data_IF_350722634808
#
_entry.id   IF_350722634808
#
_cell.length_a   1.000
_cell.length_b   1.000
_cell.length_c   1.000
_cell.angle_alpha   90.00
_cell.angle_beta   90.00
_cell.angle_gamma   90.00
#
_symmetry.space_group_name_H-M   'P 1'
#
loop_
_entity.id
_entity.type
_entity.pdbx_description
1 polymer ?
#
# COMPACT_ATOMS: atom_id res chain seq x y z
N UNK A 1 -42.97 14.86 -25.93
CA UNK A 1 -43.96 15.52 -24.85
C UNK A 1 -43.18 16.20 -24.43
N UNK A 2 -43.90 17.54 -24.09
CA UNK A 2 -43.40 18.74 -24.02
C UNK A 2 -43.75 18.79 -22.11
N UNK A 3 -43.28 19.44 -21.40
CA UNK A 3 -44.29 20.51 -20.33
C UNK A 3 -43.50 21.32 -19.46
N UNK A 4 -43.84 22.53 -20.09
CA UNK A 4 -43.04 24.11 -19.32
C UNK A 4 -43.95 23.75 -17.63
N UNK A 5 -43.44 24.87 -17.06
CA UNK A 5 -43.80 25.60 -16.48
C UNK A 5 -42.42 27.27 -16.67
N UNK A 6 -43.19 28.48 -16.84
CA UNK A 6 -42.15 29.65 -16.04
C UNK A 6 -42.80 29.99 -14.94
N UNK A 7 -42.42 31.29 -14.58
CA UNK A 7 -43.06 32.23 -13.66
C UNK A 7 -41.66 32.26 -12.26
N UNK A 8 -42.08 33.68 -11.61
CA UNK A 8 -41.70 35.24 -11.99
C UNK A 8 -40.98 35.81 -10.77
N UNK A 9 -40.38 36.95 -10.91
CA UNK A 9 -39.59 37.46 -10.38
C UNK A 9 -40.87 38.56 -9.16
N UNK A 10 -39.87 39.13 -7.71
CA UNK A 10 -40.38 40.50 -7.26
C UNK A 10 -39.73 40.52 -6.32
N UNK A 11 -39.45 41.90 -6.45
CA UNK A 11 -39.09 43.09 -5.76
C UNK A 11 -38.47 43.15 -4.44
N UNK A 12 -37.61 43.61 -4.04
CA UNK A 12 -37.15 44.87 -3.18
C UNK A 12 -37.95 45.35 -1.87
N UNK A 13 -37.12 45.76 -1.03
CA UNK A 13 -37.01 46.92 -0.42
C UNK A 13 -37.15 47.24 1.44
N UNK A 14 -36.31 48.14 1.62
CA UNK A 14 -35.67 48.52 3.14
C UNK A 14 -35.31 48.16 4.28
N UNK A 15 -33.81 48.50 4.45
CA UNK A 15 -33.08 49.19 5.54
C UNK A 15 -33.78 49.53 7.04
N UNK A 16 -33.06 49.37 7.84
CA UNK A 16 -32.71 50.15 9.21
C UNK A 16 -31.86 49.91 10.03
N UNK A 17 -31.17 51.34 10.46
CA UNK A 17 -30.00 50.66 11.48
C UNK A 17 -30.52 50.81 13.07
N UNK A 18 -29.54 49.79 13.37
CA UNK A 18 -29.06 50.60 14.86
C UNK A 18 -28.59 49.69 15.98
N UNK A 19 -27.15 49.86 15.77
CA UNK A 19 -26.07 49.01 16.79
C UNK A 19 -26.71 49.80 18.30
N UNK A 20 -26.49 49.17 19.40
CA UNK A 20 -25.01 48.63 20.25
C UNK A 20 -25.13 47.71 20.99
N UNK A 21 -23.99 46.97 20.81
CA UNK A 21 -23.31 46.66 22.00
C UNK A 21 -23.79 45.46 23.26
N UNK A 22 -23.77 44.14 23.01
CA UNK A 22 -23.41 43.12 24.23
C UNK A 22 -22.19 42.60 23.96
N UNK A 23 -21.52 43.14 24.25
CA UNK A 23 -19.64 41.57 24.98
C UNK A 23 -20.75 40.22 25.47
N UNK A 24 -20.45 39.39 24.63
CA UNK A 24 -20.66 37.81 25.22
C UNK A 24 -19.08 37.39 24.40
N UNK A 25 -18.76 36.76 25.61
CA UNK A 25 -16.90 36.68 25.23
C UNK A 25 -17.49 35.56 24.43
N UNK A 26 -17.05 35.33 23.17
CA UNK A 26 -17.01 33.90 22.12
C UNK A 26 -15.99 33.62 22.39
N UNK A 27 -15.71 32.61 23.74
CA UNK A 27 -14.37 31.64 24.10
C UNK A 27 -15.09 30.50 22.93
N UNK A 28 -14.49 30.71 22.04
CA UNK A 28 -13.87 30.15 20.76
C UNK A 28 -13.13 28.52 21.36
N UNK A 29 -13.43 27.96 21.90
CA UNK A 29 -13.31 26.54 21.92
C UNK A 29 -13.04 26.30 20.47
N UNK A 30 -11.78 26.52 19.86
CA UNK A 30 -11.24 25.96 18.70
C UNK A 30 -11.59 24.36 18.85
N UNK A 31 -11.80 23.46 18.62
CA UNK A 31 -11.53 22.18 18.44
C UNK A 31 -10.22 22.10 18.22
N UNK A 32 -9.23 21.97 19.41
CA UNK A 32 -7.87 21.15 19.09
C UNK A 32 -7.80 20.08 19.07
N UNK A 33 -8.14 20.15 17.63
CA UNK A 33 -7.78 19.01 16.97
C UNK A 33 -6.04 18.64 16.71
N UNK A 34 -6.50 18.01 18.14
CA UNK A 34 -4.81 17.20 18.69
C UNK A 34 -4.29 16.32 17.59
N UNK A 35 -3.07 16.65 17.20
CA UNK A 35 -2.37 16.39 16.42
C UNK A 35 -2.44 14.82 16.72
N UNK A 36 -2.96 13.96 16.29
CA UNK A 36 -3.10 12.29 16.72
C UNK A 36 -3.90 12.20 15.21
N UNK A 37 -3.42 11.73 14.30
CA UNK A 37 -3.32 10.60 13.59
C UNK A 37 -2.62 10.00 12.54
N UNK A 38 -1.63 10.95 12.28
CA UNK A 38 -0.72 10.91 10.99
C UNK A 38 0.36 9.94 10.89
N UNK A 39 0.80 9.76 12.17
CA UNK A 39 2.47 9.11 12.51
C UNK A 39 1.59 7.63 12.88
N UNK A 40 0.50 7.43 13.68
CA UNK A 40 -0.05 6.27 13.76
C UNK A 40 -0.39 5.77 13.09
N UNK A 41 -1.09 6.23 11.81
CA UNK A 41 -2.25 5.59 10.57
C UNK A 41 -0.43 4.82 9.87
N UNK A 42 0.42 5.75 9.89
CA UNK A 42 1.52 5.12 8.87
C UNK A 42 2.43 3.66 9.41
N UNK A 43 2.32 3.90 10.94
CA UNK A 43 2.71 2.62 11.50
C UNK A 43 1.86 1.26 11.72
N UNK A 44 0.45 1.86 11.35
CA UNK A 44 -0.62 0.71 11.12
C UNK A 44 -0.57 0.01 10.09
N UNK A 45 -0.83 0.90 9.21
CA UNK A 45 -0.54 0.40 7.25
C UNK A 45 0.83 -0.13 7.39
N UNK A 46 2.00 0.21 7.71
CA UNK A 46 3.17 -0.62 7.39
C UNK A 46 2.76 -1.87 7.99
N UNK A 47 2.62 -2.24 9.00
CA UNK A 47 2.50 -3.28 9.59
C UNK A 47 1.57 -3.95 9.34
N UNK A 48 0.35 -3.35 8.88
CA UNK A 48 -0.62 -4.15 8.43
C UNK A 48 -0.13 -5.08 7.03
N UNK A 49 0.39 -3.98 6.17
CA UNK A 49 1.35 -4.71 4.95
C UNK A 49 2.47 -5.89 5.20
N UNK A 50 3.26 -5.42 6.41
CA UNK A 50 3.94 -6.41 7.02
C UNK A 50 3.65 -7.86 7.16
N UNK A 51 2.53 -7.31 8.03
CA UNK A 51 1.72 -8.91 8.28
C UNK A 51 0.99 -9.77 6.85
N UNK A 52 0.33 -9.00 5.57
CA UNK A 52 0.12 -9.21 4.79
C UNK A 52 1.09 -9.99 4.14
N UNK A 53 2.45 -9.72 3.92
CA UNK A 53 3.50 -10.31 2.97
C UNK A 53 3.82 -12.00 3.80
N UNK A 54 3.72 -11.89 5.40
CA UNK A 54 4.25 -12.84 5.87
C UNK A 54 2.35 -13.85 6.05
N UNK A 55 1.38 -13.27 6.16
CA UNK A 55 0.53 -14.34 5.61
C UNK A 55 0.54 -15.22 3.95
N UNK A 56 0.82 -14.38 3.24
CA UNK A 56 1.06 -14.85 2.16
C UNK A 56 2.26 -15.70 1.86
N UNK A 57 3.20 -15.64 3.06
CA UNK A 57 4.38 -16.73 2.64
C UNK A 57 4.49 -17.84 3.02
N UNK A 58 2.89 -17.31 4.17
CA UNK A 58 2.67 -19.28 5.10
C UNK A 58 2.21 -19.62 3.88
N UNK A 59 0.90 -18.99 3.56
CA UNK A 59 0.00 -19.68 2.73
C UNK A 59 1.06 -20.15 0.96
N UNK A 60 1.66 -19.59 0.95
CA UNK A 60 2.75 -20.04 -0.02
C UNK A 60 3.22 -21.46 -0.36
N UNK A 61 4.20 -21.36 1.44
CA UNK A 61 4.66 -22.82 1.77
C UNK A 61 3.84 -24.51 1.61
N UNK A 62 2.57 -23.92 1.95
CA UNK A 62 1.03 -24.57 2.28
C UNK A 62 0.75 -25.13 0.48
N UNK A 63 0.69 -24.25 0.07
CA UNK A 63 0.31 -24.68 -1.62
C UNK A 63 1.27 -25.29 -1.68
N UNK A 64 3.05 -25.19 -1.80
CA UNK A 64 3.84 -26.09 -2.27
C UNK A 64 3.34 -27.31 -2.13
N UNK A 65 3.48 -27.57 -0.46
CA UNK A 65 3.31 -28.81 -0.19
C UNK A 65 2.13 -29.47 -0.12
N UNK A 66 1.15 -28.90 -1.17
CA UNK A 66 -0.04 -29.69 -1.82
C UNK A 66 0.07 -30.00 -3.67
N UNK A 67 1.55 -29.81 -4.20
CA UNK A 67 1.98 -29.00 -5.42
C UNK A 67 0.99 -28.53 -5.99
N UNK A 68 0.91 -27.58 -5.62
CA UNK A 68 -0.22 -26.13 -6.34
C UNK A 68 1.02 -24.74 -6.30
N UNK A 69 1.57 -25.41 -7.55
CA UNK A 69 2.93 -24.77 -7.68
C UNK A 69 2.60 -23.53 -8.20
N UNK A 70 1.36 -23.06 -9.14
CA UNK A 70 0.96 -21.71 -9.61
C UNK A 70 0.18 -21.24 -8.55
N UNK A 71 -0.52 -21.91 -7.54
CA UNK A 71 -0.78 -20.75 -6.17
C UNK A 71 0.42 -20.04 -5.25
N UNK A 72 1.33 -21.06 -5.31
CA UNK A 72 2.67 -20.85 -4.17
C UNK A 72 3.18 -19.69 -5.33
N UNK A 73 3.27 -19.39 -6.39
CA UNK A 73 3.96 -18.48 -7.37
C UNK A 73 3.22 -17.25 -7.18
N UNK A 74 1.86 -16.88 -7.48
CA UNK A 74 1.00 -15.71 -7.00
C UNK A 74 1.12 -15.25 -5.58
N UNK A 75 1.14 -16.34 -4.96
CA UNK A 75 1.46 -16.18 -3.66
C UNK A 75 2.57 -15.37 -2.87
N UNK A 76 3.88 -15.88 -3.83
CA UNK A 76 5.11 -15.45 -3.39
C UNK A 76 4.69 -14.09 -3.89
N UNK A 77 4.59 -13.62 -4.84
CA UNK A 77 4.39 -12.17 -5.65
C UNK A 77 3.15 -11.61 -4.63
N UNK A 78 2.71 -11.89 -4.62
CA UNK A 78 1.79 -10.84 -3.01
C UNK A 78 2.17 -10.79 -2.32
N UNK A 79 3.42 -11.72 -1.51
CA UNK A 79 3.54 -11.13 -0.61
C UNK A 79 5.16 -10.29 -0.69
N UNK A 80 6.20 -10.55 -1.46
CA UNK A 80 6.89 -9.66 -2.30
C UNK A 80 5.86 -7.78 -2.39
N UNK A 81 4.77 -7.80 -3.13
CA UNK A 81 4.08 -6.83 -3.29
C UNK A 81 3.74 -6.39 -1.89
N UNK A 82 3.28 -6.90 -1.09
CA UNK A 82 3.05 -6.75 0.32
C UNK A 82 4.36 -6.28 0.92
N UNK A 83 5.36 -6.56 0.87
CA UNK A 83 6.34 -5.92 1.51
C UNK A 83 6.82 -4.68 0.95
N UNK A 84 6.76 -4.44 -0.41
CA UNK A 84 7.39 -3.39 -1.38
C UNK A 84 6.06 -2.20 -0.52
N UNK A 85 5.10 -2.57 -1.08
CA UNK A 85 3.93 -1.14 -0.40
C UNK A 85 4.32 -1.32 1.41
N UNK A 86 4.42 -2.16 2.36
CA UNK A 86 5.10 -1.30 3.78
C UNK A 86 6.37 -0.98 3.02
N UNK A 87 7.37 -1.21 3.08
CA UNK A 87 8.62 -0.34 2.63
C UNK A 87 8.17 1.04 1.83
N UNK A 88 7.42 1.22 0.79
CA UNK A 88 6.48 2.47 0.57
C UNK A 88 6.64 3.14 1.21
N UNK A 89 5.28 3.05 1.88
CA UNK A 89 4.68 3.60 3.47
C UNK A 89 5.66 4.44 4.54
N UNK A 90 6.77 2.96 4.61
CA UNK A 90 7.93 3.50 5.58
C UNK A 90 8.88 4.60 5.08
N UNK A 91 9.07 4.77 3.56
CA UNK A 91 9.75 5.11 2.98
C UNK A 91 9.31 7.35 2.80
N UNK A 92 8.25 7.02 2.36
CA UNK A 92 7.99 8.11 1.40
C UNK A 92 6.44 8.62 2.65
N UNK A 93 6.16 8.04 4.16
CA UNK A 93 5.22 9.03 4.65
C UNK A 93 3.91 8.70 4.11
N UNK A 94 3.61 7.88 3.22
CA UNK A 94 2.10 7.96 2.44
C UNK A 94 1.67 6.72 2.83
N UNK A 95 0.07 6.43 3.46
CA UNK A 95 -0.92 5.83 3.64
C UNK A 95 -1.27 4.85 2.23
N UNK A 96 -1.08 5.73 1.28
CA UNK A 96 -1.57 5.47 -0.39
C UNK A 96 -0.73 5.06 -1.26
N UNK A 97 0.31 3.54 -1.08
CA UNK A 97 0.93 2.83 -1.82
C UNK A 97 0.34 2.36 -3.57
N UNK A 98 1.21 3.00 -4.13
CA UNK A 98 0.35 2.65 -5.58
C UNK A 98 -0.61 1.09 -5.67
N UNK A 99 -0.90 1.14 -6.24
CA UNK A 99 -2.35 -0.51 -6.73
C UNK A 99 -1.13 -1.31 -7.45
N UNK A 100 -0.22 -0.88 -8.31
CA UNK A 100 -0.05 -1.59 -8.98
C UNK A 100 1.79 -0.97 -9.20
N UNK A 101 2.73 -2.28 -8.59
CA UNK A 101 3.90 -1.61 -8.71
C UNK A 101 4.60 -2.16 -9.90
N UNK A 102 5.41 -0.97 -10.42
CA UNK A 102 6.41 -1.02 -11.53
C UNK A 102 8.27 -0.87 -11.17
N UNK A 103 8.56 -1.41 -11.79
CA UNK A 103 10.17 -0.91 -11.35
C UNK A 103 10.89 0.45 -10.88
N UNK A 104 10.31 1.21 -11.32
CA UNK A 104 10.54 2.66 -11.36
C UNK A 104 10.13 2.85 -9.70
N UNK A 105 9.33 2.16 -9.16
CA UNK A 105 8.73 2.02 -7.10
C UNK A 105 9.77 1.35 -6.73
N UNK A 106 10.05 0.00 -8.00
CA UNK A 106 10.35 -1.01 -6.61
C UNK A 106 11.84 -0.32 -6.14
N UNK A 107 12.72 -0.31 -7.65
CA UNK A 107 13.97 0.10 -7.37
C UNK A 107 14.30 0.83 -6.30
N UNK A 108 14.05 2.06 -6.52
CA UNK A 108 14.17 2.92 -5.19
C UNK A 108 14.20 2.57 -4.08
N UNK A 109 13.15 1.30 -3.67
CA UNK A 109 12.58 0.87 -2.00
C UNK A 109 13.69 -0.30 -1.72
N UNK A 110 14.28 -0.61 -2.65
CA UNK A 110 15.06 -2.21 -2.61
C UNK A 110 16.87 -1.63 -2.90
N UNK A 111 16.72 -0.31 -2.89
CA UNK A 111 18.49 0.32 -2.97
C UNK A 111 18.56 0.94 -1.79
N UNK A 112 20.06 0.72 -1.20
CA UNK A 112 20.91 0.77 -0.34
C UNK A 112 22.10 1.21 -0.99
N UNK A 113 22.25 2.07 0.43
CA UNK A 113 23.85 2.89 0.17
C UNK A 113 24.76 2.25 -0.03
N UNK A 114 24.41 0.86 0.61
CA UNK A 114 25.49 -0.74 0.12
C UNK A 114 25.41 -1.82 -0.52
N UNK A 115 23.94 -1.15 -0.78
CA UNK A 115 23.54 -2.58 -1.79
C UNK A 115 23.20 -1.74 -3.02
N UNK A 116 23.20 -2.07 -4.38
CA UNK A 116 22.17 -0.98 -5.44
C UNK A 116 20.75 -2.17 -5.33
N UNK A 117 20.25 -3.49 -5.03
CA UNK A 117 19.15 -3.89 -4.76
C UNK A 117 18.31 -4.52 -6.39
N UNK A 118 19.72 -4.31 -6.90
CA UNK A 118 18.80 -4.44 -8.29
C UNK A 118 18.57 -6.36 -8.82
N UNK A 119 18.97 -7.10 -7.45
CA UNK A 119 19.05 -8.35 -7.67
C UNK A 119 17.47 -8.69 -7.46
N UNK A 120 17.17 -8.20 -6.26
CA UNK A 120 15.87 -7.87 -5.87
C UNK A 120 14.84 -7.34 -6.59
N UNK A 121 15.27 -6.10 -6.84
CA UNK A 121 14.29 -5.61 -7.90
C UNK A 121 14.17 -6.70 -9.11
N UNK A 122 15.38 -6.71 -10.04
CA UNK A 122 15.28 -8.26 -11.10
C UNK A 122 14.22 -9.81 -10.32
N UNK A 123 14.49 -10.02 -9.04
CA UNK A 123 13.70 -10.87 -8.81
C UNK A 123 12.13 -10.76 -8.46
N UNK A 124 11.67 -9.79 -8.34
CA UNK A 124 10.50 -9.03 -7.79
C UNK A 124 9.80 -9.23 -9.29
N UNK A 125 10.47 -8.60 -10.14
CA UNK A 125 9.80 -8.07 -11.48
C UNK A 125 9.71 -9.42 -12.52
N UNK A 126 10.88 -10.40 -12.29
CA UNK A 126 10.51 -11.72 -12.48
C UNK A 126 9.35 -12.42 -11.93
N UNK A 127 9.31 -12.61 -10.95
CA UNK A 127 7.85 -12.66 -10.04
C UNK A 127 6.59 -12.18 -10.52
N UNK A 128 6.60 -10.98 -10.30
CA UNK A 128 5.78 -10.40 -11.39
C UNK A 128 4.97 -10.96 -12.81
N UNK A 129 6.35 -10.74 -13.69
CA UNK A 129 6.00 -11.49 -14.72
C UNK A 129 5.16 -12.99 -15.28
N UNK A 130 5.71 -13.72 -14.11
CA UNK A 130 5.67 -14.91 -13.89
C UNK A 130 4.39 -15.77 -13.64
N UNK A 131 3.73 -14.64 -12.68
CA UNK A 131 2.43 -15.03 -11.81
C UNK A 131 1.73 -14.12 -12.71
N UNK A 132 1.62 -12.92 -13.69
CA UNK A 132 1.01 -12.76 -14.47
C UNK A 132 0.59 -13.64 -15.67
N UNK A 133 1.02 -14.39 -15.90
CA UNK A 133 1.12 -15.60 -17.12
C UNK A 133 0.59 -16.92 -16.27
N UNK A 134 0.57 -17.50 -15.11
CA UNK A 134 -0.08 -18.08 -14.30
C UNK A 134 -1.50 -18.37 -14.78
N UNK A 135 -2.10 -17.50 -15.38
CA UNK A 135 -3.73 -18.72 -15.73
C UNK A 135 -3.40 -18.76 -16.86
N UNK A 136 -2.35 -18.77 -17.63
CA UNK A 136 -1.82 -19.46 -19.24
C UNK A 136 -1.74 -20.50 -19.16
N UNK A 137 -2.49 -21.48 -19.56
CA UNK A 137 -2.57 -23.23 -19.96
C UNK A 137 -0.63 -22.74 -20.52
N UNK A 138 0.27 -22.74 -19.54
CA UNK A 138 1.75 -23.37 -20.37
C UNK A 138 2.18 -24.37 -20.11
N UNK A 139 2.68 -24.86 -21.24
CA UNK A 139 2.63 -26.88 -21.34
C UNK A 139 4.13 -26.77 -20.82
N UNK A 140 4.82 -25.79 -20.08
CA UNK A 140 6.22 -25.80 -18.80
C UNK A 140 5.45 -26.27 -17.77
N UNK A 141 6.03 -27.66 -17.28
CA UNK A 141 5.56 -28.22 -15.86
C UNK A 141 6.37 -27.07 -14.83
N UNK A 142 5.81 -26.45 -13.49
CA UNK A 142 6.75 -26.15 -12.88
C UNK A 142 7.56 -27.17 -12.20
N UNK A 143 8.56 -27.20 -12.02
CA UNK A 143 9.65 -28.17 -11.41
C UNK A 143 9.80 -27.68 -9.75
N UNK A 144 9.47 -28.80 -9.09
CA UNK A 144 9.45 -28.42 -8.01
C UNK A 144 10.42 -27.98 -6.83
N UNK A 145 11.61 -28.18 -7.28
CA UNK A 145 12.90 -27.86 -6.75
C UNK A 145 12.96 -26.51 -7.06
N UNK A 146 12.55 -26.30 -8.82
CA UNK A 146 12.77 -24.56 -8.87
C UNK A 146 11.86 -23.52 -7.98
N UNK A 147 10.71 -24.28 -7.78
CA UNK A 147 9.68 -23.81 -6.76
C UNK A 147 10.11 -23.41 -5.31
N UNK A 148 10.30 -25.02 -4.92
CA UNK A 148 10.91 -24.61 -3.40
C UNK A 148 12.20 -23.40 -3.30
N UNK A 149 13.57 -23.14 -4.27
CA UNK A 149 14.45 -22.34 -4.24
C UNK A 149 13.40 -21.09 -4.26
N UNK A 150 12.22 -20.68 -5.17
CA UNK A 150 11.52 -19.46 -5.14
C UNK A 150 10.92 -18.81 -3.97
N UNK A 151 10.37 -20.10 -3.37
CA UNK A 151 10.21 -19.85 -2.01
C UNK A 151 11.11 -19.18 -1.01
N UNK A 152 12.02 -19.83 -0.79
CA UNK A 152 13.00 -19.97 -0.14
C UNK A 152 13.60 -18.49 -0.70
N UNK A 153 13.91 -18.31 -1.70
CA UNK A 153 14.47 -16.58 -2.06
C UNK A 153 13.20 -15.56 -1.63
N UNK A 154 12.15 -15.68 -2.13
CA UNK A 154 11.07 -15.47 -1.58
C UNK A 154 11.23 -14.75 -0.09
N UNK A 155 11.56 -16.12 1.14
CA UNK A 155 11.27 -15.78 2.47
C UNK A 155 13.18 -14.73 2.69
N UNK A 156 13.65 -15.17 1.85
CA UNK A 156 15.54 -14.43 2.38
C UNK A 156 14.93 -12.95 2.10
N UNK A 157 14.32 -12.25 0.96
CA UNK A 157 14.15 -10.63 0.94
C UNK A 157 13.21 -10.67 1.77
N UNK A 158 12.09 -11.34 1.90
CA UNK A 158 11.03 -10.77 2.55
C UNK A 158 11.87 -10.37 4.15
N UNK A 159 12.63 -11.37 4.77
CA UNK A 159 13.46 -11.08 6.21
C UNK A 159 14.36 -9.94 5.72
N UNK A 160 15.02 -9.70 4.94
CA UNK A 160 16.00 -8.72 4.37
C UNK A 160 15.20 -7.31 4.60
N UNK A 161 13.90 -7.46 4.09
CA UNK A 161 13.88 -5.89 3.56
C UNK A 161 12.47 -5.43 4.65
N UNK A 162 12.06 -6.92 5.62
CA UNK A 162 11.73 -6.41 7.14
C UNK A 162 12.29 -5.87 8.11
N UNK A 163 13.67 -6.57 8.15
CA UNK A 163 14.82 -5.51 9.21
C UNK A 163 15.07 -4.00 8.43
N UNK A 164 14.73 -3.48 7.61
CA UNK A 164 15.14 -2.08 6.63
C UNK A 164 13.93 -1.34 7.43
N UNK A 165 12.46 -1.55 7.81
CA UNK A 165 11.18 -1.24 8.20
C UNK A 165 11.63 -0.92 9.89
N UNK A 166 12.55 -2.18 10.21
CA UNK A 166 12.76 -2.25 11.77
C UNK A 166 13.29 -1.16 12.15
N UNK A 167 14.84 -1.17 11.34
CA UNK A 167 15.81 -0.43 11.94
C UNK A 167 15.87 1.12 11.82
N UNK A 168 14.81 1.35 10.81
CA UNK A 168 14.41 3.04 10.55
C UNK A 168 13.34 3.56 11.65
N UNK A 169 12.54 2.69 12.17
CA UNK A 169 11.79 2.82 12.70
C UNK A 169 12.20 3.82 14.75
N UNK A 170 13.48 3.19 14.52
CA UNK A 170 14.37 3.52 15.67
C UNK A 170 15.33 5.04 15.63
N UNK A 171 14.79 5.47 15.35
CA UNK A 171 15.40 7.09 14.68
C UNK A 171 14.66 8.47 15.33
#
# INVERSE_FOLDING_TARGET
MARNWSITEAHFNHQVDFTPRSQDHDISTQPRSKHIPAYHMLHTTTNAYHQHAKYHLKLAAIMCNHNQFKACLILCDWALASMIKALYIHKYHSVHPPKELTMNEILPLVHTDTEPGLDIALFIGTMQHMSSQADYPHDQPLELNNIEKLLQRTEEILYELSKRIMNNSSE
#
